data_IF_160279873139
#
_entry.id   IF_160279873139
#
_cell.length_a   1.000
_cell.length_b   1.000
_cell.length_c   1.000
_cell.angle_alpha   90.00
_cell.angle_beta   90.00
_cell.angle_gamma   90.00
#
_symmetry.space_group_name_H-M   'P 1'
#
loop_
_entity.id
_entity.type
_entity.pdbx_description
1 polymer ?
#
# COMPACT_ATOMS: atom_id res chain seq x y z
N UNK A 1 -5.44 -4.66 -7.44
CA UNK A 1 -6.63 -4.85 -6.71
C UNK A 1 -5.23 -5.97 -5.79
N UNK A 2 -4.18 -6.66 -6.14
CA UNK A 2 -3.45 -7.45 -5.40
C UNK A 2 -2.59 -6.35 -4.60
N UNK A 3 -1.92 -5.23 -4.47
CA UNK A 3 -1.34 -4.38 -3.57
C UNK A 3 -2.53 -3.92 -3.03
N UNK A 4 -3.33 -3.56 -2.98
CA UNK A 4 -4.75 -3.24 -2.40
C UNK A 4 -4.80 -4.22 -0.94
N UNK A 5 -5.49 -5.16 -1.50
CA UNK A 5 -5.41 -6.44 0.03
C UNK A 5 -4.45 -6.60 0.50
N UNK A 6 -3.33 -6.33 -0.13
CA UNK A 6 -2.49 -6.93 1.05
C UNK A 6 -2.12 -6.12 1.59
N UNK A 7 -2.26 -4.23 1.79
CA UNK A 7 -2.23 -3.58 2.40
C UNK A 7 -3.28 -3.51 3.61
N UNK A 8 -4.39 -3.94 3.02
CA UNK A 8 -6.02 -3.98 3.92
C UNK A 8 -5.44 -5.12 4.92
N UNK A 9 -4.62 -5.98 4.38
CA UNK A 9 -4.26 -6.86 5.66
C UNK A 9 -2.91 -6.69 6.74
N UNK A 10 -2.57 -5.34 6.43
CA UNK A 10 -1.27 -4.61 7.25
C UNK A 10 -0.28 -4.97 6.44
N UNK A 11 -0.22 -5.73 5.38
CA UNK A 11 1.23 -5.92 5.04
C UNK A 11 2.28 -4.53 4.65
N UNK A 12 3.40 -4.31 4.95
CA UNK A 12 3.80 -2.68 4.74
C UNK A 12 4.52 -2.28 3.48
N UNK A 13 4.04 -1.10 3.03
CA UNK A 13 4.25 -1.06 1.83
C UNK A 13 5.27 -1.00 1.10
N UNK A 14 6.76 -1.08 1.52
CA UNK A 14 7.78 -1.76 1.07
C UNK A 14 7.73 -3.17 0.09
N UNK A 15 7.32 -3.81 1.08
CA UNK A 15 6.87 -5.80 0.71
C UNK A 15 5.87 -5.50 -0.20
N UNK A 16 5.00 -5.01 -0.07
CA UNK A 16 3.99 -5.11 -1.41
C UNK A 16 4.33 -4.35 -2.75
N UNK A 17 5.49 -3.29 -2.71
CA UNK A 17 6.35 -2.87 -3.51
C UNK A 17 6.80 -4.23 -4.43
N UNK A 18 7.61 -4.49 -3.69
CA UNK A 18 8.52 -5.45 -4.13
C UNK A 18 8.01 -6.89 -4.43
N UNK A 19 6.58 -7.20 -4.22
CA UNK A 19 5.58 -8.43 -4.26
C UNK A 19 4.72 -8.04 -5.60
N UNK A 20 4.46 -6.81 -5.97
CA UNK A 20 3.89 -6.57 -7.07
C UNK A 20 4.52 -5.88 -8.14
N UNK A 21 6.28 -6.11 -8.23
CA UNK A 21 6.86 -6.46 -9.17
C UNK A 21 7.59 -4.81 -9.72
N UNK A 22 7.49 -3.72 -8.29
CA UNK A 22 8.23 -2.30 -8.18
C UNK A 22 9.18 -2.60 -7.93
N UNK A 23 10.43 -1.86 -8.87
CA UNK A 23 11.97 -1.94 -7.87
C UNK A 23 11.99 -1.02 -6.50
N UNK A 24 10.85 0.01 -6.71
CA UNK A 24 10.95 0.44 -5.17
C UNK A 24 9.74 1.01 -4.87
N UNK A 25 9.95 1.53 -3.37
CA UNK A 25 8.88 1.87 -2.32
C UNK A 25 8.56 3.36 -3.05
N UNK A 26 9.31 4.05 -3.44
CA UNK A 26 9.06 5.78 -4.27
C UNK A 26 8.09 5.45 -5.27
N UNK A 27 8.75 4.89 -6.14
CA UNK A 27 7.55 4.20 -7.24
C UNK A 27 6.50 3.86 -6.79
N UNK A 28 6.18 2.95 -6.13
CA UNK A 28 4.78 2.26 -6.05
C UNK A 28 4.03 3.51 -4.82
N UNK A 29 4.62 4.27 -4.33
CA UNK A 29 3.66 5.12 -3.70
C UNK A 29 3.46 6.34 -3.99
N UNK A 30 4.28 6.98 -5.51
CA UNK A 30 3.39 7.77 -6.78
C UNK A 30 2.28 6.86 -6.89
N UNK A 31 2.26 5.75 -8.06
CA UNK A 31 1.68 4.74 -8.49
C UNK A 31 0.51 4.75 -7.91
N UNK A 32 0.57 4.18 -6.26
CA UNK A 32 -0.80 3.84 -5.88
C UNK A 32 -1.13 5.03 -5.34
N UNK A 33 -0.64 6.19 -4.59
CA UNK A 33 -1.54 7.55 -4.91
C UNK A 33 -1.74 8.04 -5.70
N UNK A 34 -1.66 8.36 -7.12
CA UNK A 34 -2.37 8.28 -8.39
C UNK A 34 -3.34 7.63 -8.48
N UNK A 35 -3.57 6.23 -8.51
CA UNK A 35 -4.63 4.99 -8.37
C UNK A 35 -5.88 4.70 -7.49
N UNK A 36 -5.34 5.12 -6.09
CA UNK A 36 -5.91 5.25 -5.04
C UNK A 36 -6.30 6.80 -4.76
N UNK A 37 -6.04 7.79 -4.74
CA UNK A 37 -5.79 9.02 -4.35
C UNK A 37 -5.27 9.05 -2.60
N UNK A 38 -4.85 8.35 -1.98
CA UNK A 38 -4.03 8.33 -0.90
C UNK A 38 -3.11 7.59 -1.23
N UNK A 39 -2.07 8.22 -0.45
CA UNK A 39 -0.72 7.76 -0.05
C UNK A 39 -0.79 6.37 0.61
N UNK A 40 0.26 4.97 0.59
CA UNK A 40 0.27 4.03 1.00
C UNK A 40 0.02 3.54 2.76
N UNK A 41 0.61 4.67 3.13
CA UNK A 41 0.76 4.90 4.51
C UNK A 41 -1.01 5.26 5.22
N UNK A 42 -1.38 6.47 4.66
CA UNK A 42 -2.96 6.69 5.00
C UNK A 42 -3.48 5.71 4.18
N UNK A 43 -3.60 5.43 3.03
CA UNK A 43 -4.56 3.76 2.97
C UNK A 43 -4.59 2.60 4.19
N UNK A 44 -2.80 2.41 4.77
CA UNK A 44 -3.15 1.43 5.98
C UNK A 44 -3.32 1.55 7.39
N UNK A 45 -3.17 2.70 7.24
CA UNK A 45 -4.04 3.25 8.56
C UNK A 45 -5.47 3.17 9.05
N UNK A 46 -5.91 3.75 7.90
CA UNK A 46 -7.56 3.50 7.46
C UNK A 46 -8.00 1.63 8.34
N UNK A 47 -7.10 1.20 8.07
CA UNK A 47 -7.64 -0.35 8.03
C UNK A 47 -6.47 -1.12 9.64
N UNK A 48 -5.34 -0.24 9.80
CA UNK A 48 -5.41 -0.73 11.44
C UNK A 48 -6.18 -0.22 12.64
N UNK A 49 -6.68 0.94 12.69
CA UNK A 49 -7.57 1.53 13.32
C UNK A 49 -8.91 0.55 13.56
N UNK A 50 -9.02 0.01 12.00
CA UNK A 50 -10.11 -0.93 12.51
C UNK A 50 -10.07 -2.17 13.25
N UNK A 51 -8.91 -2.53 13.22
CA UNK A 51 -8.53 -3.46 14.08
C UNK A 51 -8.09 -3.09 15.63
N UNK A 52 -8.50 -2.11 15.96
CA UNK A 52 -8.24 -2.08 17.76
C UNK A 52 -9.46 -2.21 18.00
#
# INVERSE_FOLDING_TARGET
DKAKKMMEQGVLPIDVALQTGFTDQSHFSNFFKKFIGLTPKQYMNIFKDTRS
#
